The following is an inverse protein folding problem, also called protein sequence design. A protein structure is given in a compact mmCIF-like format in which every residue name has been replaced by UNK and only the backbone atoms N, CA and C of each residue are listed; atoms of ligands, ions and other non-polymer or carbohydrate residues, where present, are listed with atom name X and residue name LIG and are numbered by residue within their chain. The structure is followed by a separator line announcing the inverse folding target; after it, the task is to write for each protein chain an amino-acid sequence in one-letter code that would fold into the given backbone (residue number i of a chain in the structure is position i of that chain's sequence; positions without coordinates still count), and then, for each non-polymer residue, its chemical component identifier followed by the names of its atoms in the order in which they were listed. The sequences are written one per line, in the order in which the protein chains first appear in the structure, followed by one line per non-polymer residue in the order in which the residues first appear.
data_IF_803159232385
#
_entry.id   IF_803159232385
#
_cell.length_a   1.000
_cell.length_b   1.000
_cell.length_c   1.000
_cell.angle_alpha   90.00
_cell.angle_beta   90.00
_cell.angle_gamma   90.00
#
_symmetry.space_group_name_H-M   'P 1'
#
loop_
_entity.id
_entity.type
_entity.pdbx_description
1 polymer ?
#
# COMPACT_ATOMS: atom_id res chain seq x y z
N UNK A 1 -1.67 -3.01 -13.12
CA UNK A 1 -0.76 -3.03 -12.91
C UNK A 1 -0.22 -2.04 -12.97
N UNK A 2 0.38 -1.57 -14.48
CA UNK A 2 0.74 -0.28 -15.41
C UNK A 2 -0.18 1.07 -15.06
N UNK A 3 -1.17 1.08 -14.58
CA UNK A 3 -2.36 2.44 -13.78
C UNK A 3 -2.04 2.34 -12.87
N UNK A 4 -1.12 1.45 -11.92
CA UNK A 4 -0.67 2.03 -10.73
C UNK A 4 0.83 2.48 -10.76
N UNK A 5 1.83 1.63 -11.36
CA UNK A 5 2.49 2.09 -11.64
C UNK A 5 2.97 3.71 -12.46
N UNK A 6 2.29 3.83 -13.33
CA UNK A 6 2.35 4.99 -13.85
C UNK A 6 1.37 6.50 -12.93
N UNK A 7 0.28 5.75 -12.08
CA UNK A 7 -0.20 7.17 -10.82
C UNK A 7 0.76 7.13 -9.70
N UNK A 8 2.12 6.64 -9.45
CA UNK A 8 3.09 6.69 -8.62
C UNK A 8 4.50 6.86 -9.01
N UNK A 9 4.38 7.04 -10.33
CA UNK A 9 5.61 7.12 -10.90
C UNK A 9 6.77 7.59 -10.83
N UNK A 10 6.37 8.74 -9.55
CA UNK A 10 7.22 10.03 -9.10
C UNK A 10 7.33 9.50 -7.55
N UNK A 11 7.29 8.83 -6.86
CA UNK A 11 7.25 8.04 -6.01
C UNK A 11 7.89 6.66 -6.19
N UNK A 12 8.86 6.11 -5.39
CA UNK A 12 9.32 4.29 -5.56
C UNK A 12 8.74 3.73 -5.33
N UNK A 13 7.81 2.77 -6.25
CA UNK A 13 6.46 2.17 -5.85
C UNK A 13 7.03 0.97 -6.71
N UNK A 14 8.04 -0.46 -5.90
CA UNK A 14 7.70 -1.58 -6.34
C UNK A 14 6.96 -2.35 -6.55
N UNK A 15 7.02 -3.64 -7.53
CA UNK A 15 6.48 -4.42 -7.62
C UNK A 15 5.58 -4.92 -6.22
N UNK A 16 6.32 -5.33 -5.38
CA UNK A 16 5.34 -5.67 -4.10
C UNK A 16 4.76 -4.57 -3.62
N UNK A 17 4.76 -3.62 -3.60
CA UNK A 17 4.02 -2.18 -2.72
C UNK A 17 2.86 -2.15 -4.06
N UNK A 18 2.92 -2.35 -5.19
CA UNK A 18 1.93 -2.27 -6.22
C UNK A 18 0.56 -3.67 -5.98
N UNK A 19 1.34 -5.23 -5.47
CA UNK A 19 0.63 -5.92 -5.52
C UNK A 19 -0.43 -6.01 -4.21
N UNK A 20 -0.18 -4.96 -3.52
CA UNK A 20 -0.78 -4.93 -1.67
C UNK A 20 -1.49 -3.70 -2.42
N UNK A 21 -1.66 -3.07 -3.30
CA UNK A 21 -2.60 -1.90 -3.56
C UNK A 21 -3.39 -2.87 -3.98
N UNK A 22 -3.10 -3.65 -4.97
CA UNK A 22 -4.51 -4.87 -5.84
C UNK A 22 -4.72 -5.71 -4.67
N UNK A 23 -4.00 -6.44 -4.12
CA UNK A 23 -4.64 -7.14 -2.85
C UNK A 23 -5.63 -6.55 -1.42
N UNK A 24 -5.22 -5.32 -1.62
CA UNK A 24 -6.05 -4.24 -0.66
C UNK A 24 -7.57 -3.97 -1.29
N UNK A 25 -7.65 -3.67 -2.27
CA UNK A 25 -8.62 -3.84 -3.30
C UNK A 25 -9.52 -4.89 -3.43
N UNK A 26 -9.00 -5.72 -3.96
CA UNK A 26 -9.52 -7.37 -3.62
C UNK A 26 -10.10 -8.06 -2.25
N UNK A 27 -9.41 -7.51 -1.20
CA UNK A 27 -9.57 -8.21 0.12
C UNK A 27 -10.73 -6.98 0.58
N UNK A 28 -10.94 -6.22 0.80
CA UNK A 28 -11.45 -4.96 0.91
C UNK A 28 -10.91 -4.11 2.55
N UNK A 29 -9.73 -4.57 2.51
CA UNK A 29 -9.00 -3.95 3.64
C UNK A 29 -7.68 -3.70 2.80
N UNK A 30 -6.99 -2.60 3.99
CA UNK A 30 -5.67 -2.08 3.64
C UNK A 30 -4.90 -3.00 4.94
N UNK A 31 -4.97 -4.51 6.10
CA UNK A 31 -3.94 -4.16 6.80
C UNK A 31 -3.21 -4.97 6.47
N UNK A 32 -1.61 -4.61 6.83
CA UNK A 32 -0.54 -5.06 6.03
C UNK A 32 0.44 -5.04 7.30
N UNK A 33 1.13 -6.09 7.19
CA UNK A 33 2.48 -6.19 7.98
C UNK A 33 3.51 -5.68 7.10
N UNK A 34 4.65 -4.93 7.61
CA UNK A 34 6.01 -4.53 6.99
C UNK A 34 6.63 -3.47 8.30
N UNK A 35 8.07 -3.71 7.83
CA UNK A 35 8.81 -2.97 8.81
C UNK A 35 9.36 -1.60 8.32
N UNK A 36 8.47 -1.16 7.36
CA UNK A 36 8.64 0.14 6.51
C UNK A 36 7.46 1.05 7.04
N UNK A 37 8.00 1.94 8.51
CA UNK A 37 7.06 2.48 8.47
C UNK A 37 6.72 3.83 7.52
N UNK A 38 7.18 4.87 6.63
CA UNK A 38 6.92 5.31 5.83
C UNK A 38 6.57 5.22 4.66
N UNK A 39 6.39 3.74 3.96
CA UNK A 39 6.49 3.82 2.47
C UNK A 39 4.83 3.81 2.44
N UNK A 40 4.05 2.88 3.13
CA UNK A 40 2.85 2.61 2.77
C UNK A 40 1.66 3.83 3.41
N UNK A 41 2.33 4.98 3.73
CA UNK A 41 1.21 6.17 3.93
C UNK A 41 0.84 6.75 2.85
N UNK A 42 1.73 6.71 1.97
CA UNK A 42 1.52 7.20 0.30
C UNK A 42 0.78 7.04 -0.32
N UNK A 43 0.64 5.35 -0.18
CA UNK A 43 -0.73 4.95 -0.94
C UNK A 43 -1.86 4.63 -0.69
N UNK A 44 -2.61 4.76 -1.62
CA UNK A 44 -4.15 4.26 -1.42
C UNK A 44 -4.59 3.11 -2.24
N UNK A 45 -5.74 2.77 -1.58
CA UNK A 45 -6.71 1.70 -2.25
C UNK A 45 -7.81 1.89 -2.06
N UNK A 46 -8.89 1.88 -3.16
CA UNK A 46 -9.98 2.21 -3.17
C UNK A 46 -9.85 3.90 -3.52
N UNK A 47 -9.24 4.26 -4.14
CA UNK A 47 -9.06 5.81 -3.95
C UNK A 47 -8.64 6.99 -2.50
N UNK A 48 -9.04 6.23 -1.38
CA UNK A 48 -8.96 7.06 -0.67
C UNK A 48 -8.75 6.25 0.38
N UNK A 49 -8.85 5.41 0.69
CA UNK A 49 -7.99 4.43 2.32
C UNK A 49 -6.67 4.08 2.40
N UNK A 50 -6.18 4.20 3.49
CA UNK A 50 -4.97 4.63 3.94
C UNK A 50 -4.62 3.19 4.39
N UNK A 51 -3.57 2.67 4.36
CA UNK A 51 -2.99 1.11 4.87
C UNK A 51 -2.62 1.35 6.11
N UNK A 52 -2.89 0.44 7.20
CA UNK A 52 -2.90 0.09 8.39
C UNK A 52 -1.54 -1.32 8.71
N UNK A 53 -0.42 -0.46 9.10
CA UNK A 53 0.46 -1.94 9.36
C UNK A 53 0.50 -1.93 11.03
N UNK A 54 0.11 -3.13 10.86
CA UNK A 54 -0.11 -4.07 12.23
C UNK A 54 1.27 -4.20 13.25
N UNK A 55 2.33 -3.83 12.07
CA UNK A 55 3.39 -4.24 13.08
C UNK A 55 3.88 -2.77 13.98
N UNK A 56 3.13 -2.08 13.64
CA UNK A 56 3.14 -0.66 15.08
C UNK A 56 2.53 -1.07 15.89
N UNK A 57 0.98 -2.10 15.70
CA UNK A 57 0.54 -1.93 17.22
C UNK A 57 0.97 -3.32 18.31
N UNK A 58 2.24 -3.59 17.88
CA UNK A 58 2.98 -4.35 19.13
C UNK A 58 3.85 -3.22 20.14
N UNK A 59 3.69 -3.50 20.76
CA UNK A 59 4.56 -2.58 22.02
C UNK A 59 6.20 -3.46 21.85
#
# INVERSE_FOLDING_TARGET
MEQLIDRYEDIPMDLADASLVVLAENLGHGRILTSDRRDFSIYRWQDNHTFQNLFLEYP
#
